data_IF_534805895908
#
_entry.id   IF_534805895908
#
_cell.length_a   1.000
_cell.length_b   1.000
_cell.length_c   1.000
_cell.angle_alpha   90.00
_cell.angle_beta   90.00
_cell.angle_gamma   90.00
#
_symmetry.space_group_name_H-M   'P 1'
#
loop_
_entity.id
_entity.type
_entity.pdbx_description
1 polymer ?
#
# COMPACT_ATOMS: atom_id res chain seq x y z
N UNK A 1 14.67 -20.44 38.32
CA UNK A 1 13.49 -19.48 38.35
C UNK A 1 13.82 -18.94 37.09
N UNK A 2 12.67 -19.03 36.23
CA UNK A 2 12.96 -18.90 34.80
C UNK A 2 12.23 -17.20 34.27
N UNK A 3 13.10 -16.18 34.22
CA UNK A 3 12.29 -15.26 34.13
C UNK A 3 12.36 -14.93 32.71
N UNK A 4 11.05 -15.53 32.05
CA UNK A 4 10.20 -15.00 30.88
C UNK A 4 10.26 -13.63 30.36
N UNK A 5 11.50 -13.24 29.79
CA UNK A 5 11.37 -11.73 28.99
C UNK A 5 10.39 -12.16 28.16
N UNK A 6 9.13 -11.28 28.38
CA UNK A 6 8.12 -11.00 27.46
C UNK A 6 8.92 -10.09 26.76
N UNK A 7 9.22 -10.05 24.84
CA UNK A 7 9.23 -8.82 24.49
C UNK A 7 8.43 -8.21 24.35
N UNK A 8 8.73 -6.90 24.98
CA UNK A 8 8.05 -5.67 24.71
C UNK A 8 7.74 -5.37 23.40
N UNK A 9 6.57 -6.07 22.75
CA UNK A 9 5.95 -5.36 21.48
C UNK A 9 6.30 -4.07 21.62
N UNK A 10 6.87 -3.18 21.16
CA UNK A 10 6.95 -2.13 21.16
C UNK A 10 5.78 -1.07 19.51
N UNK A 11 4.32 -1.09 20.43
CA UNK A 11 3.63 -0.78 19.25
C UNK A 11 3.63 0.51 18.66
N UNK A 12 4.70 0.86 18.28
CA UNK A 12 4.84 2.02 17.64
C UNK A 12 5.27 0.97 15.91
N UNK A 13 4.03 1.14 15.06
CA UNK A 13 3.66 0.72 13.98
C UNK A 13 4.66 1.97 13.16
N UNK A 14 5.73 1.42 13.10
CA UNK A 14 7.25 2.16 12.03
C UNK A 14 6.07 1.89 10.59
N UNK A 15 5.92 3.10 10.11
CA UNK A 15 5.69 3.14 8.92
C UNK A 15 5.68 1.37 8.08
N UNK A 16 5.16 0.86 7.68
CA UNK A 16 5.57 -0.71 6.60
C UNK A 16 6.75 0.05 5.91
N UNK A 17 7.89 -0.53 5.49
CA UNK A 17 8.64 -0.29 4.93
C UNK A 17 7.94 -0.18 3.11
N UNK A 18 7.85 0.64 2.33
CA UNK A 18 7.36 0.35 1.17
C UNK A 18 7.57 -1.14 0.25
N UNK A 19 7.99 -1.74 0.50
CA UNK A 19 8.60 -3.11 0.65
C UNK A 19 7.57 -3.88 0.54
N UNK A 20 7.09 -4.20 2.06
CA UNK A 20 6.18 -4.88 2.65
C UNK A 20 4.89 -4.75 1.89
N UNK A 21 4.47 -3.57 1.74
CA UNK A 21 3.32 -3.25 0.77
C UNK A 21 3.25 -3.65 -0.82
N UNK A 22 4.31 -3.21 -1.48
CA UNK A 22 4.93 -4.45 -2.67
C UNK A 22 4.60 -5.59 -2.49
N UNK A 23 4.98 -6.52 -1.19
CA UNK A 23 4.76 -8.07 -1.28
C UNK A 23 3.10 -8.31 -1.07
N UNK A 24 2.43 -7.24 -0.55
CA UNK A 24 0.86 -7.64 -0.64
C UNK A 24 0.20 -7.19 -1.63
N UNK A 25 1.03 -6.57 -2.75
CA UNK A 25 0.17 -6.61 -4.06
C UNK A 25 0.51 -8.09 -4.42
N UNK A 26 -0.98 -8.02 -5.82
CA UNK A 26 -0.71 -8.90 -6.67
C UNK A 26 0.19 -8.68 -8.03
N UNK A 27 0.36 -9.98 -9.00
CA UNK A 27 1.56 -9.29 -9.96
C UNK A 27 0.45 -7.84 -11.01
N UNK A 28 -0.46 -8.43 -11.30
CA UNK A 28 -1.08 -7.04 -12.14
C UNK A 28 -0.96 -5.74 -11.43
N UNK A 29 -1.29 -5.51 -9.62
CA UNK A 29 -0.88 -4.73 -9.58
C UNK A 29 0.44 -3.88 -9.38
N UNK A 30 1.72 -4.61 -9.00
CA UNK A 30 2.83 -4.89 -9.21
C UNK A 30 2.88 -4.15 -10.04
N UNK A 31 2.72 -4.33 -11.50
CA UNK A 31 2.90 -3.98 -12.51
C UNK A 31 2.71 -3.00 -12.74
N UNK A 32 1.02 -2.37 -13.10
CA UNK A 32 0.58 -0.93 -12.66
C UNK A 32 1.27 -0.04 -11.74
N UNK A 33 1.61 -0.59 -10.67
CA UNK A 33 2.66 0.17 -9.55
C UNK A 33 3.93 0.43 -10.20
N UNK A 34 4.50 -0.14 -10.36
CA UNK A 34 5.50 0.23 -11.22
C UNK A 34 5.46 1.20 -12.66
N UNK A 35 4.65 1.25 -13.36
CA UNK A 35 4.31 1.87 -14.08
C UNK A 35 3.66 3.13 -13.89
N UNK A 36 2.65 3.10 -12.72
CA UNK A 36 2.51 4.79 -12.06
C UNK A 36 3.87 5.34 -11.62
N UNK A 37 4.65 4.61 -10.73
CA UNK A 37 6.22 4.83 -10.27
C UNK A 37 7.17 5.67 -11.46
N UNK A 38 7.25 5.53 -12.41
CA UNK A 38 7.54 5.60 -13.37
C UNK A 38 7.02 7.53 -13.99
N UNK A 39 5.61 7.47 -13.85
CA UNK A 39 4.68 8.85 -13.83
C UNK A 39 5.24 9.46 -12.42
N UNK A 40 5.86 9.01 -11.62
CA UNK A 40 5.95 10.42 -10.04
C UNK A 40 5.00 9.73 -9.37
N UNK A 41 4.49 8.70 -9.27
CA UNK A 41 3.40 8.23 -8.60
C UNK A 41 4.34 7.14 -7.53
N UNK A 42 4.43 7.60 -6.17
CA UNK A 42 4.72 6.97 -4.95
C UNK A 42 3.74 5.92 -4.59
N UNK A 43 4.24 4.81 -3.61
CA UNK A 43 3.15 3.75 -3.11
C UNK A 43 3.37 4.29 -1.83
N UNK A 44 1.55 5.25 -1.53
CA UNK A 44 1.45 5.44 0.12
C UNK A 44 1.35 4.41 0.80
N UNK A 45 0.12 3.50 0.57
CA UNK A 45 -0.30 2.37 1.23
C UNK A 45 -1.28 1.82 0.52
N UNK A 46 -1.45 0.26 0.91
CA UNK A 46 -2.54 -0.86 0.64
C UNK A 46 -3.52 -0.85 1.24
N UNK A 47 -4.69 -0.65 0.73
CA UNK A 47 -6.30 -0.65 1.88
C UNK A 47 -6.54 -2.37 1.33
N UNK A 48 -7.02 -3.02 2.50
CA UNK A 48 -7.94 -3.98 1.83
C UNK A 48 -9.41 -3.91 1.79
N UNK A 49 -9.80 -4.05 0.48
CA UNK A 49 -11.49 -3.18 0.77
C UNK A 49 -12.05 -4.42 -0.12
N UNK A 50 -13.58 -4.92 0.88
CA UNK A 50 -14.34 -6.17 0.35
C UNK A 50 -13.68 -7.18 0.12
N UNK A 51 -12.66 -7.79 0.35
CA UNK A 51 -11.58 -9.31 0.32
C UNK A 51 -10.42 -8.83 -0.81
N UNK A 52 -10.07 -7.58 -1.29
CA UNK A 52 -9.36 -7.57 -2.71
C UNK A 52 -8.23 -6.34 -1.84
N UNK A 53 -7.34 -6.62 -2.71
CA UNK A 53 -6.04 -5.62 -2.10
C UNK A 53 -6.37 -4.29 -2.80
N UNK A 54 -6.31 -3.14 -2.57
CA UNK A 54 -6.27 -1.94 -3.16
C UNK A 54 -4.86 -1.17 -2.98
N UNK A 55 -4.19 -1.16 -3.70
CA UNK A 55 -2.93 0.11 -3.86
C UNK A 55 -3.10 0.95 -4.22
N UNK A 56 -2.63 2.19 -3.27
CA UNK A 56 -3.03 3.29 -3.02
C UNK A 56 -1.57 4.08 -3.23
N UNK A 57 -1.53 5.04 -4.58
CA UNK A 57 -0.43 5.91 -4.71
C UNK A 57 -0.83 7.36 -5.13
N UNK A 58 0.09 7.95 -4.70
CA UNK A 58 -0.23 9.30 -4.73
C UNK A 58 0.89 10.09 -5.61
N UNK A 59 0.63 11.04 -6.43
CA UNK A 59 1.32 12.23 -6.39
C UNK A 59 1.03 13.40 -6.34
N UNK A 60 2.21 14.47 -7.09
CA UNK A 60 1.77 15.99 -6.51
C UNK A 60 0.22 16.23 -6.89
N UNK A 61 0.17 15.72 -8.51
CA UNK A 61 -1.00 16.45 -9.01
C UNK A 61 -2.61 15.40 -8.42
N UNK A 62 -2.44 14.35 -7.59
CA UNK A 62 -3.61 13.33 -7.16
C UNK A 62 -3.27 12.10 -6.44
N UNK A 63 -4.61 11.16 -6.64
CA UNK A 63 -4.26 10.16 -5.98
C UNK A 63 -4.85 8.98 -7.26
N UNK A 64 -3.86 8.15 -6.90
CA UNK A 64 -4.53 6.51 -8.12
C UNK A 64 -4.56 5.35 -7.38
N UNK A 65 -5.57 4.48 -7.38
CA UNK A 65 -5.65 3.26 -6.45
C UNK A 65 -5.68 1.79 -7.91
N UNK A 66 -4.90 1.13 -7.33
CA UNK A 66 -4.76 -0.31 -8.64
C UNK A 66 -5.89 -0.82 -7.64
N UNK A 67 -6.46 -1.93 -8.78
CA UNK A 67 -7.53 -3.27 -7.86
C UNK A 67 -6.38 -4.15 -7.73
N UNK A 68 -6.68 -5.27 -7.45
CA UNK A 68 -5.67 -6.59 -7.36
C UNK A 68 -5.44 -7.02 -8.53
N UNK A 69 -6.66 -6.98 -9.84
CA UNK A 69 -6.52 -7.12 -11.25
C UNK A 69 -5.52 -6.12 -12.40
N UNK A 70 -5.11 -5.27 -11.11
CA UNK A 70 -4.23 -4.36 -11.57
C UNK A 70 -4.66 -2.98 -12.59
N UNK A 71 -6.12 -2.50 -12.27
CA UNK A 71 -6.91 -1.73 -13.32
C UNK A 71 -6.67 -0.65 -12.03
N UNK A 72 -5.93 0.29 -13.07
CA UNK A 72 -5.33 1.80 -12.33
C UNK A 72 -6.52 2.50 -12.22
N UNK A 73 -7.44 3.13 -11.01
CA UNK A 73 -8.27 4.25 -11.05
C UNK A 73 -7.92 5.95 -10.36
N UNK A 74 -7.19 6.81 -11.23
CA UNK A 74 -6.76 8.09 -10.86
C UNK A 74 -7.71 8.79 -10.39
N UNK A 75 -8.81 8.47 -10.40
CA UNK A 75 -10.16 9.54 -9.98
C UNK A 75 -11.09 8.79 -9.26
N UNK A 76 -10.60 8.03 -8.15
CA UNK A 76 -11.17 7.32 -7.22
C UNK A 76 -11.98 8.34 -6.16
N UNK A 77 -13.36 7.86 -6.46
CA UNK A 77 -14.11 8.96 -5.69
C UNK A 77 -14.11 8.21 -4.02
N UNK A 78 -12.59 9.14 -3.70
CA UNK A 78 -11.77 8.96 -1.62
C UNK A 78 -11.66 10.45 -2.17
N UNK A 79 -12.86 10.49 -1.22
CA UNK A 79 -12.42 11.98 0.00
C UNK A 79 -11.09 11.51 0.96
N UNK A 80 -10.20 12.12 0.82
CA UNK A 80 -9.10 12.06 1.62
C UNK A 80 -9.09 13.59 2.77
N UNK A 81 -9.98 13.05 3.44
CA UNK A 81 -10.40 13.96 4.65
C UNK A 81 -9.70 14.20 5.92
#
# INVERSE_FOLDING_TARGET
MQSQEQPIIDRREEAPEQSVWWNKLSLAQKFSASSLGQFGYELCFVRHDQGENLAVLTCDSGVAVITEDGEINTSPNIEIR
#
